data_IF_400362341817
#
_entry.id   IF_400362341817
#
_cell.length_a   1.000
_cell.length_b   1.000
_cell.length_c   1.000
_cell.angle_alpha   90.00
_cell.angle_beta   90.00
_cell.angle_gamma   90.00
#
_symmetry.space_group_name_H-M   'P 1'
#
loop_
_entity.id
_entity.type
_entity.pdbx_description
1 polymer ?
#
# COMPACT_ATOMS: atom_id res chain seq x y z
N UNK A 1 -4.58 -14.30 -18.96
CA UNK A 1 -3.88 -15.02 -18.18
C UNK A 1 -3.18 -14.48 -17.15
N UNK A 2 -3.44 -14.88 -15.62
CA UNK A 2 -2.64 -14.74 -14.64
C UNK A 2 -1.64 -15.50 -14.50
N UNK A 3 -0.35 -14.63 -14.50
CA UNK A 3 0.99 -15.70 -14.39
C UNK A 3 1.24 -16.68 -12.79
N UNK A 4 1.72 -17.79 -13.44
CA UNK A 4 1.40 -18.96 -12.65
C UNK A 4 2.15 -18.77 -11.74
N UNK A 5 1.62 -19.24 -10.09
CA UNK A 5 2.10 -18.83 -8.87
C UNK A 5 3.40 -19.85 -8.86
N UNK A 6 4.25 -20.16 -9.75
CA UNK A 6 5.14 -20.90 -9.94
C UNK A 6 6.64 -19.92 -10.45
N UNK A 7 6.53 -19.05 -10.63
CA UNK A 7 7.77 -18.06 -11.26
C UNK A 7 8.32 -17.83 -10.07
N UNK A 8 10.24 -18.75 -10.41
CA UNK A 8 11.16 -18.41 -9.49
C UNK A 8 10.88 -16.92 -8.63
N UNK A 9 11.48 -16.63 -7.50
CA UNK A 9 11.70 -15.22 -6.71
C UNK A 9 13.44 -14.90 -7.34
N UNK A 10 12.97 -13.64 -7.97
CA UNK A 10 14.39 -12.92 -8.71
C UNK A 10 15.48 -12.91 -7.54
N UNK A 11 16.81 -13.30 -8.23
CA UNK A 11 17.62 -13.20 -7.14
C UNK A 11 18.19 -12.03 -6.84
N UNK A 12 19.19 -12.50 -5.54
CA UNK A 12 19.70 -10.74 -5.64
C UNK A 12 20.66 -10.04 -6.14
N UNK A 13 20.51 -8.96 -6.70
CA UNK A 13 21.22 -8.08 -7.39
C UNK A 13 20.30 -7.62 -8.87
N UNK A 14 19.37 -8.58 -9.70
CA UNK A 14 18.48 -8.16 -10.86
C UNK A 14 18.01 -7.15 -10.42
N UNK A 15 17.66 -5.78 -11.29
CA UNK A 15 16.92 -4.94 -11.07
C UNK A 15 15.49 -5.51 -11.44
N UNK A 16 14.75 -5.70 -10.74
CA UNK A 16 13.19 -5.95 -11.08
C UNK A 16 12.60 -5.48 -11.68
N UNK A 17 12.35 -6.44 -12.61
CA UNK A 17 11.69 -6.23 -13.84
C UNK A 17 10.18 -6.06 -13.78
N UNK A 18 9.73 -4.74 -14.63
CA UNK A 18 8.45 -4.26 -14.41
C UNK A 18 7.49 -5.12 -15.19
N UNK A 19 6.30 -4.96 -14.54
CA UNK A 19 5.38 -6.52 -15.00
C UNK A 19 4.92 -5.57 -16.40
N UNK A 20 4.61 -6.83 -18.04
CA UNK A 20 4.22 -6.09 -18.68
C UNK A 20 2.62 -5.51 -18.63
N UNK A 21 2.89 -4.67 -19.92
CA UNK A 21 2.15 -3.18 -20.02
C UNK A 21 0.79 -4.06 -20.26
N UNK A 22 -0.28 -3.97 -19.34
CA UNK A 22 -1.94 -4.75 -19.87
C UNK A 22 -2.72 -3.80 -19.67
N UNK A 23 -3.94 -3.94 -20.54
CA UNK A 23 -5.07 -2.94 -20.83
C UNK A 23 -5.84 -2.94 -19.49
N UNK A 24 -5.73 -1.98 -18.54
CA UNK A 24 -5.89 -2.02 -17.22
C UNK A 24 -7.82 -1.96 -16.97
N UNK A 25 -8.92 -1.52 -18.09
CA UNK A 25 -9.71 -1.34 -18.06
C UNK A 25 -10.34 -2.60 -18.79
N UNK A 26 -10.44 -3.06 -19.54
CA UNK A 26 -11.19 -4.64 -19.58
C UNK A 26 -10.94 -5.22 -18.49
N UNK A 27 -9.48 -5.33 -17.52
CA UNK A 27 -10.04 -6.05 -16.38
C UNK A 27 -10.53 -5.73 -15.61
N UNK A 28 -10.52 -4.28 -15.31
CA UNK A 28 -11.36 -3.81 -14.22
C UNK A 28 -12.70 -3.66 -14.68
N UNK A 29 -13.35 -3.66 -15.56
CA UNK A 29 -14.74 -3.79 -15.88
C UNK A 29 -15.03 -5.05 -15.66
N UNK A 30 -13.90 -6.18 -15.92
CA UNK A 30 -14.63 -7.81 -15.69
C UNK A 30 -14.67 -7.90 -14.03
N UNK A 31 -13.77 -6.98 -13.24
CA UNK A 31 -13.73 -7.10 -11.74
C UNK A 31 -14.91 -6.49 -11.12
N UNK A 32 -15.71 -5.56 -12.27
CA UNK A 32 -16.54 -4.79 -11.17
C UNK A 32 -17.92 -5.16 -12.16
N UNK A 33 -17.81 -5.72 -12.99
CA UNK A 33 -19.03 -6.64 -12.89
C UNK A 33 -19.09 -7.87 -11.91
N UNK A 34 -18.42 -7.97 -11.79
CA UNK A 34 -18.14 -8.97 -10.16
C UNK A 34 -18.58 -8.52 -9.35
N UNK A 35 -18.01 -7.48 -8.89
CA UNK A 35 -18.11 -6.54 -7.34
C UNK A 35 -19.51 -5.92 -7.25
N UNK A 36 -19.64 -4.78 -8.26
CA UNK A 36 -20.72 -3.77 -8.63
C UNK A 36 -21.29 -4.16 -10.08
N UNK A 37 -22.24 -4.85 -10.47
CA UNK A 37 -22.46 -4.88 -11.83
C UNK A 37 -23.14 -3.89 -12.13
N UNK A 38 -23.96 -3.24 -11.31
CA UNK A 38 -24.25 -2.23 -11.59
C UNK A 38 -23.59 -0.67 -11.92
N UNK A 39 -22.01 -0.75 -12.11
CA UNK A 39 -21.12 -0.09 -12.34
C UNK A 39 -20.38 -0.07 -13.34
N UNK A 40 -20.12 -1.84 -13.80
CA UNK A 40 -19.47 -2.43 -14.71
C UNK A 40 -19.73 -1.21 -16.07
N UNK A 41 -20.65 -0.72 -16.25
CA UNK A 41 -21.03 -0.05 -17.85
C UNK A 41 -20.78 1.41 -17.51
N UNK A 42 -19.87 1.88 -16.35
CA UNK A 42 -19.31 2.99 -16.15
C UNK A 42 -18.40 3.55 -16.82
N UNK A 43 -17.92 4.51 -17.46
CA UNK A 43 -16.55 4.55 -17.80
C UNK A 43 -15.51 4.58 -16.80
N UNK A 44 -14.33 4.05 -16.54
CA UNK A 44 -13.49 4.10 -15.67
C UNK A 44 -12.78 5.60 -15.58
N UNK A 45 -12.86 6.25 -16.04
CA UNK A 45 -12.51 7.56 -15.97
C UNK A 45 -14.05 8.40 -14.67
N UNK A 46 -14.58 8.05 -14.92
CA UNK A 46 -15.57 8.47 -14.10
C UNK A 46 -15.64 7.92 -12.37
N UNK A 47 -15.80 6.52 -12.27
CA UNK A 47 -15.22 6.02 -11.33
C UNK A 47 -13.96 6.58 -10.62
N UNK A 48 -12.95 6.58 -11.42
CA UNK A 48 -11.82 7.48 -10.76
C UNK A 48 -12.06 8.93 -10.25
N UNK A 49 -12.68 9.57 -10.86
CA UNK A 49 -12.68 10.98 -10.56
C UNK A 49 -14.17 10.78 -9.33
N UNK A 50 -14.61 10.30 -9.38
CA UNK A 50 -15.89 9.87 -7.97
C UNK A 50 -15.00 9.37 -6.64
N UNK A 51 -14.12 8.69 -7.27
CA UNK A 51 -13.24 7.94 -5.55
C UNK A 51 -12.49 8.88 -5.43
N UNK A 52 -11.89 9.68 -6.18
CA UNK A 52 -11.01 10.63 -5.54
C UNK A 52 -11.51 12.11 -5.16
N UNK A 53 -13.00 11.86 -4.93
CA UNK A 53 -14.19 13.15 -4.64
C UNK A 53 -14.57 12.24 -3.51
N UNK A 54 -14.27 10.90 -2.90
CA UNK A 54 -14.74 10.75 -1.58
C UNK A 54 -13.77 10.16 -0.81
N UNK A 55 -12.46 10.25 -1.40
CA UNK A 55 -11.22 10.26 -0.88
C UNK A 55 -11.30 10.23 0.75
N UNK A 56 -11.09 11.61 0.75
CA UNK A 56 -11.52 12.20 2.64
C UNK A 56 -12.97 11.21 3.19
N UNK A 57 -13.87 10.96 3.03
CA UNK A 57 -15.20 10.56 3.89
C UNK A 57 -14.20 8.74 3.72
N UNK A 58 -13.70 8.20 2.55
CA UNK A 58 -13.18 6.90 2.85
C UNK A 58 -12.69 6.70 3.79
N UNK A 59 -11.04 7.68 4.14
CA UNK A 59 -10.47 7.54 4.62
C UNK A 59 -10.44 7.46 6.22
N UNK A 60 -12.01 8.32 6.25
CA UNK A 60 -12.46 8.76 7.49
C UNK A 60 -12.87 7.29 8.09
N UNK A 61 -13.74 6.72 7.28
CA UNK A 61 -14.39 5.55 7.17
C UNK A 61 -13.52 4.87 7.96
N UNK A 62 -12.28 4.71 7.02
CA UNK A 62 -11.02 3.79 7.39
C UNK A 62 -10.40 3.99 8.74
N UNK A 63 -10.59 4.83 9.16
CA UNK A 63 -10.06 5.29 10.30
C UNK A 63 -10.79 5.00 11.71
N UNK A 64 -11.91 4.75 11.39
CA UNK A 64 -13.23 4.40 12.18
C UNK A 64 -13.27 2.97 12.73
N UNK A 65 -11.95 2.57 12.19
CA UNK A 65 -11.83 0.61 12.25
C UNK A 65 -11.52 1.03 13.89
N UNK A 66 -12.06 -0.18 14.74
CA UNK A 66 -11.21 -0.65 15.94
C UNK A 66 -9.89 -1.82 15.50
N UNK A 67 -9.08 -1.22 14.97
CA UNK A 67 -7.84 -2.07 14.88
C UNK A 67 -7.67 -2.93 16.01
N UNK A 68 -7.77 -2.68 17.43
CA UNK A 68 -7.53 -4.11 18.34
C UNK A 68 -8.57 -4.97 18.21
N UNK A 69 -10.03 -4.45 18.19
CA UNK A 69 -10.81 -5.78 18.05
C UNK A 69 -10.61 -6.01 17.08
N UNK A 70 -10.27 -5.62 15.79
CA UNK A 70 -10.32 -6.27 14.38
C UNK A 70 -8.85 -7.23 14.22
N UNK A 71 -7.66 -7.26 15.33
CA UNK A 71 -6.64 -8.24 15.62
C UNK A 71 -7.35 -9.32 16.14
N UNK A 72 -8.33 -9.13 16.98
CA UNK A 72 -9.00 -10.54 17.88
C UNK A 72 -9.80 -10.89 16.98
N UNK A 73 -10.32 -10.47 16.30
CA UNK A 73 -11.33 -11.28 15.03
C UNK A 73 -10.79 -12.41 14.75
N UNK A 74 -11.68 -13.83 15.21
CA UNK A 74 -11.56 -14.74 14.88
C UNK A 74 -12.54 -15.40 13.81
N UNK A 75 -11.96 -15.98 12.48
CA UNK A 75 -12.49 -16.19 11.54
C UNK A 75 -11.98 -15.90 10.48
N UNK A 76 -11.35 -16.71 9.30
CA UNK A 76 -10.98 -16.79 7.81
C UNK A 76 -11.87 -17.37 7.23
N UNK A 77 -13.40 -17.36 7.39
CA UNK A 77 -14.71 -18.07 6.95
C UNK A 77 -15.50 -17.06 5.96
N UNK A 78 -15.13 -16.60 5.41
CA UNK A 78 -15.65 -15.61 4.43
C UNK A 78 -16.35 -14.51 5.44
N UNK A 79 -16.47 -14.38 6.16
CA UNK A 79 -17.18 -13.23 6.68
C UNK A 79 -16.58 -12.48 8.19
N UNK A 80 -16.55 -11.33 8.34
CA UNK A 80 -16.07 -10.89 9.71
C UNK A 80 -16.62 -9.53 10.28
N UNK A 81 -17.13 -10.22 11.76
CA UNK A 81 -17.76 -8.63 12.30
C UNK A 81 -17.02 -7.36 12.84
N UNK A 82 -16.40 -6.57 11.92
CA UNK A 82 -15.46 -5.59 12.81
C UNK A 82 -16.45 -4.28 13.18
N UNK A 83 -15.79 -4.33 14.92
CA UNK A 83 -16.38 -2.95 15.32
C UNK A 83 -16.02 -1.32 14.94
N UNK A 84 -16.77 -0.21 14.71
CA UNK A 84 -16.59 0.65 14.79
C UNK A 84 -16.16 1.44 16.03
N UNK A 85 -15.41 2.54 16.12
CA UNK A 85 -14.72 3.56 17.15
C UNK A 85 -16.01 4.65 17.01
N UNK A 86 -16.62 4.73 17.72
CA UNK A 86 -17.60 5.97 17.81
C UNK A 86 -16.73 7.00 17.41
N UNK A 87 -18.14 8.03 16.33
CA UNK A 87 -17.16 9.07 15.88
C UNK A 87 -17.48 10.66 16.67
N UNK A 88 -15.72 10.46 17.45
CA UNK A 88 -15.69 11.59 18.87
C UNK A 88 -15.67 12.83 18.40
N UNK A 89 -14.85 13.33 17.43
CA UNK A 89 -13.95 14.16 16.57
C UNK A 89 -14.98 15.03 15.44
N UNK A 90 -16.00 14.10 14.74
CA UNK A 90 -16.63 14.33 13.39
C UNK A 90 -17.83 15.07 13.17
N UNK A 91 -17.73 16.45 12.88
CA UNK A 91 -19.24 17.20 12.54
C UNK A 91 -20.41 15.93 11.82
N UNK A 92 -21.33 16.08 12.29
CA UNK A 92 -22.36 14.92 12.13
C UNK A 92 -22.69 16.27 10.92
N UNK A 93 -22.66 16.59 9.64
CA UNK A 93 -22.24 17.10 8.57
C UNK A 93 -21.55 16.57 7.61
N UNK A 94 -20.76 15.35 7.73
CA UNK A 94 -19.83 14.66 6.96
C UNK A 94 -19.31 12.93 7.79
N UNK A 95 -20.26 12.17 7.31
CA UNK A 95 -20.25 10.70 7.97
C UNK A 95 -18.84 10.27 6.76
N UNK A 96 -17.85 9.18 7.68
CA UNK A 96 -17.30 8.65 6.82
C UNK A 96 -17.57 7.37 6.60
N UNK A 97 -17.02 7.06 5.10
CA UNK A 97 -17.59 6.47 3.83
C UNK A 97 -17.07 4.69 4.42
N UNK A 98 -17.71 3.99 5.08
CA UNK A 98 -17.32 2.92 5.51
C UNK A 98 -16.87 1.75 5.07
N UNK A 99 -15.56 0.83 5.36
CA UNK A 99 -14.59 -0.06 4.19
C UNK A 99 -16.28 -1.29 4.38
N UNK A 100 -16.01 -1.77 2.48
CA UNK A 100 -16.66 -2.82 2.22
C UNK A 100 -16.15 -4.11 2.23
N UNK A 101 -14.95 -4.35 2.29
CA UNK A 101 -14.20 -5.80 2.50
C UNK A 101 -12.66 -5.98 3.79
N UNK A 102 -12.96 -6.40 4.39
CA UNK A 102 -11.92 -7.01 5.07
C UNK A 102 -10.64 -8.34 4.12
N UNK A 103 -9.79 -7.67 4.23
CA UNK A 103 -8.28 -8.57 3.59
C UNK A 103 -7.68 -9.26 5.18
N UNK A 104 -7.05 -10.53 5.10
CA UNK A 104 -7.24 -11.15 5.85
C UNK A 104 -5.25 -11.55 5.29
N UNK A 105 -4.36 -10.75 5.70
CA UNK A 105 -3.04 -10.75 4.85
C UNK A 105 -1.98 -11.50 6.03
N UNK A 106 -1.25 -12.79 5.04
CA UNK A 106 -0.62 -13.85 5.71
C UNK A 106 1.23 -13.31 4.82
N UNK A 107 2.09 -13.53 5.27
CA UNK A 107 3.37 -13.56 4.79
C UNK A 107 3.53 -14.99 4.98
N UNK A 108 4.63 -15.20 3.30
CA UNK A 108 5.12 -16.40 3.05
C UNK A 108 6.66 -16.62 4.45
N UNK A 109 7.05 -15.60 4.38
CA UNK A 109 8.11 -16.14 5.55
C UNK A 109 7.83 -16.19 7.03
N UNK A 110 6.23 -16.21 7.17
CA UNK A 110 5.79 -16.81 8.37
C UNK A 110 4.66 -17.17 8.51
N UNK A 111 4.18 -18.46 8.08
CA UNK A 111 3.07 -19.02 7.84
C UNK A 111 2.29 -19.31 9.04
N UNK A 112 3.02 -19.75 10.24
CA UNK A 112 2.40 -19.82 11.21
C UNK A 112 1.53 -18.41 11.74
N UNK A 113 2.29 -17.44 11.73
CA UNK A 113 1.80 -16.29 12.39
C UNK A 113 0.13 -15.91 11.99
N UNK A 114 -0.77 -15.21 12.91
CA UNK A 114 -1.79 -15.00 12.57
C UNK A 114 -2.01 -13.70 11.31
N UNK A 115 -2.57 -14.08 10.56
CA UNK A 115 -2.96 -12.76 9.51
C UNK A 115 -3.35 -11.41 10.19
N UNK A 116 -2.84 -10.40 8.85
CA UNK A 116 -2.87 -8.83 9.31
C UNK A 116 -4.16 -8.80 8.66
N UNK A 117 -5.48 -8.51 9.94
CA UNK A 117 -6.68 -7.82 9.08
C UNK A 117 -6.44 -6.47 8.90
N UNK A 118 -6.95 -6.09 7.84
CA UNK A 118 -7.11 -4.67 7.41
C UNK A 118 -8.46 -4.40 5.89
N UNK A 119 -9.00 -3.47 6.76
CA UNK A 119 -10.18 -3.43 6.15
C UNK A 119 -9.68 -2.43 4.82
N UNK A 120 -10.57 -1.97 4.09
CA UNK A 120 -10.80 -1.61 2.64
C UNK A 120 -12.04 -1.63 1.76
N UNK A 121 -12.27 -0.43 0.98
CA UNK A 121 -13.36 -0.25 0.08
C UNK A 121 -12.53 -1.20 -1.56
N UNK A 122 -13.51 -2.27 -1.27
CA UNK A 122 -12.93 -3.02 -2.56
C UNK A 122 -13.56 -2.39 -3.69
N UNK A 123 -13.93 -1.23 -4.47
CA UNK A 123 -13.65 -0.05 -5.33
C UNK A 123 -12.39 -0.03 -5.41
N UNK A 124 -11.77 0.34 -4.51
CA UNK A 124 -10.80 1.25 -4.31
C UNK A 124 -9.39 -0.17 -4.82
N UNK A 125 -9.94 -1.46 -4.34
CA UNK A 125 -8.84 -2.57 -4.56
C UNK A 125 -8.84 -2.67 -5.90
N UNK A 126 -10.37 -2.68 -6.85
CA UNK A 126 -10.47 -3.06 -8.33
C UNK A 126 -9.83 -2.26 -8.62
N UNK A 127 -9.83 -0.83 -8.51
CA UNK A 127 -9.12 0.21 -9.26
C UNK A 127 -7.62 -0.27 -9.49
N UNK A 128 -7.01 -0.67 -8.68
CA UNK A 128 -5.82 -0.73 -8.61
C UNK A 128 -4.86 -1.94 -8.92
N UNK A 129 -5.99 -3.11 -8.51
CA UNK A 129 -5.27 -4.35 -8.31
C UNK A 129 -5.88 -5.54 -8.99
N UNK A 130 -5.39 -6.40 -9.61
CA UNK A 130 -6.38 -7.34 -10.65
C UNK A 130 -6.36 -8.58 -10.17
N UNK A 131 -5.96 -8.77 -8.75
CA UNK A 131 -5.40 -10.05 -8.19
C UNK A 131 -5.35 -9.34 -6.42
N UNK A 132 -6.43 -10.31 -5.60
CA UNK A 132 -6.82 -10.86 -5.84
C UNK A 132 -8.22 -10.68 -5.77
N UNK A 133 -9.17 -11.71 -6.47
CA UNK A 133 -10.42 -11.34 -6.73
C UNK A 133 -10.87 -11.22 -5.37
N UNK A 134 -11.46 -10.25 -5.10
CA UNK A 134 -12.44 -9.94 -4.03
C UNK A 134 -13.55 -10.68 -3.80
N UNK A 135 -14.45 -11.14 -2.50
CA UNK A 135 -15.57 -11.94 -1.93
C UNK A 135 -17.14 -10.84 -2.34
N UNK A 136 -17.62 -11.04 -3.65
CA UNK A 136 -18.56 -10.54 -4.21
C UNK A 136 -20.03 -10.21 -3.12
N UNK A 137 -19.93 -10.48 -1.69
CA UNK A 137 -20.93 -10.39 -1.21
C UNK A 137 -20.52 -9.18 -0.58
N UNK A 138 -21.76 -8.08 -0.61
CA UNK A 138 -21.79 -6.82 -0.35
C UNK A 138 -21.57 -6.83 1.97
N UNK A 139 -21.27 -5.50 2.13
CA UNK A 139 -21.38 -5.62 3.62
C UNK A 139 -22.56 -5.63 4.24
N UNK A 140 -22.47 -6.23 6.00
CA UNK A 140 -23.99 -5.62 5.96
C UNK A 140 -23.63 -5.44 7.33
N UNK A 141 -24.90 -4.89 7.95
CA UNK A 141 -24.86 -4.24 9.28
C UNK A 141 -24.96 -5.16 10.27
N UNK A 142 -23.91 -4.85 11.39
CA UNK A 142 -23.71 -6.07 12.54
C UNK A 142 -24.73 -6.68 13.41
N UNK A 143 -24.53 -7.18 14.59
CA UNK A 143 -25.48 -7.37 15.76
C UNK A 143 -25.77 -6.07 16.63
N UNK A 144 -24.79 -5.27 16.62
CA UNK A 144 -24.51 -4.48 17.06
C UNK A 144 -24.74 -2.89 16.36
N UNK A 145 -25.30 -1.53 17.20
CA UNK A 145 -25.27 -0.33 16.43
C UNK A 145 -23.54 -0.15 15.77
N UNK A 146 -22.39 -0.32 16.45
CA UNK A 146 -21.60 0.17 16.53
C UNK A 146 -20.42 -1.16 15.73
N UNK A 147 -20.96 -1.99 14.71
CA UNK A 147 -20.83 -2.97 14.61
C UNK A 147 -21.20 -3.42 12.40
N UNK A 148 -19.93 -3.70 11.83
CA UNK A 148 -20.38 -3.79 10.43
C UNK A 148 -20.14 -5.20 9.94
N UNK A 149 -20.16 -6.21 9.19
CA UNK A 149 -20.43 -7.51 8.76
C UNK A 149 -19.74 -7.66 7.38
N UNK A 150 -18.56 -7.66 7.49
CA UNK A 150 -17.81 -7.52 6.37
C UNK A 150 -17.33 -8.47 5.20
N UNK A 151 -17.38 -8.93 3.82
CA UNK A 151 -16.57 -10.27 3.83
C UNK A 151 -14.98 -10.51 3.66
N UNK A 152 -14.79 -11.34 4.16
CA UNK A 152 -13.12 -11.34 4.20
C UNK A 152 -12.01 -12.14 3.12
N UNK A 153 -11.28 -11.57 2.52
CA UNK A 153 -10.53 -12.28 1.69
C UNK A 153 -9.59 -12.08 1.75
N UNK A 154 -8.84 -13.67 1.61
CA UNK A 154 -7.34 -14.00 2.05
C UNK A 154 -6.59 -13.72 1.32
N UNK A 155 -5.44 -13.03 1.24
CA UNK A 155 -3.84 -12.62 0.81
C UNK A 155 -2.87 -13.22 1.76
N UNK A 156 -1.54 -13.76 0.88
CA UNK A 156 -0.09 -13.71 0.91
C UNK A 156 0.37 -12.87 0.29
N UNK A 157 0.97 -12.09 1.07
CA UNK A 157 2.16 -10.88 1.03
C UNK A 157 3.31 -11.26 1.33
N UNK A 158 4.22 -10.81 0.22
CA UNK A 158 5.78 -10.65 0.92
C UNK A 158 5.55 -10.17 1.97
N UNK A 159 5.37 -8.39 2.43
CA UNK A 159 5.13 -7.76 3.43
C UNK A 159 4.18 -7.33 3.66
N UNK A 160 3.72 -7.49 5.09
CA UNK A 160 2.12 -6.62 5.79
C UNK A 160 2.54 -5.14 5.58
N UNK A 161 3.56 -4.81 5.88
CA UNK A 161 3.88 -3.00 6.26
C UNK A 161 4.09 -2.63 4.93
N UNK A 162 4.57 -3.33 3.52
CA UNK A 162 4.46 -2.61 2.67
C UNK A 162 2.79 -2.53 1.55
N UNK A 163 2.28 -3.19 2.05
CA UNK A 163 0.99 -3.60 1.62
C UNK A 163 0.32 -1.94 1.97
N UNK A 164 0.85 -1.81 3.35
CA UNK A 164 0.09 -0.36 4.13
C UNK A 164 0.56 0.78 3.32
N UNK A 165 1.64 0.94 2.82
CA UNK A 165 2.82 1.89 1.74
C UNK A 165 1.39 1.89 0.46
N UNK A 166 1.01 0.74 0.50
CA UNK A 166 0.48 0.74 -1.40
C UNK A 166 -1.22 1.15 -1.15
N UNK A 167 -1.73 0.76 -0.12
CA UNK A 167 -2.80 1.28 0.67
C UNK A 167 -2.90 2.79 0.59
N UNK A 168 -2.21 3.65 1.18
CA UNK A 168 -2.42 4.96 1.25
C UNK A 168 -1.40 5.18 -0.24
N UNK A 169 -1.09 5.26 -0.85
CA UNK A 169 -0.74 5.06 -2.59
C UNK A 169 -2.22 5.18 -3.32
N UNK A 170 -3.22 3.74 -2.93
CA UNK A 170 -4.21 3.75 -3.35
C UNK A 170 -5.71 4.37 -3.20
N UNK A 171 -5.53 4.76 -1.72
CA UNK A 171 -6.66 6.32 -1.64
C UNK A 171 -5.79 7.95 -2.08
N UNK A 172 -5.02 8.14 -2.16
CA UNK A 172 -4.18 9.15 -2.24
C UNK A 172 -2.87 8.87 -3.58
N UNK A 173 -3.39 8.36 -5.06
CA UNK A 173 -2.50 8.09 -5.97
C UNK A 173 -1.61 9.34 -6.49
N UNK A 174 -0.72 9.61 -5.52
CA UNK A 174 0.45 10.45 -5.90
C UNK A 174 1.72 10.09 -5.90
N UNK A 175 2.86 10.22 -6.69
CA UNK A 175 4.04 9.96 -6.66
C UNK A 175 4.76 10.19 -5.00
N UNK A 176 4.47 11.27 -4.62
CA UNK A 176 5.27 12.08 -3.35
C UNK A 176 4.70 11.58 -2.11
N UNK A 177 3.06 11.18 -2.49
CA UNK A 177 2.60 9.83 -1.41
C UNK A 177 3.60 9.25 -0.85
N UNK A 178 3.59 8.01 -2.34
CA UNK A 178 3.66 7.30 -1.63
C UNK A 178 5.65 7.09 -1.33
N UNK A 179 6.41 8.11 -2.24
CA UNK A 179 7.87 8.24 -1.46
C UNK A 179 7.31 8.79 0.05
N UNK A 180 6.96 9.47 0.35
CA UNK A 180 6.31 9.61 2.14
C UNK A 180 6.16 8.51 2.65
N UNK A 181 5.33 7.66 1.93
CA UNK A 181 5.47 6.34 2.77
C UNK A 181 6.45 5.46 3.04
N UNK A 182 7.68 5.48 1.97
CA UNK A 182 8.62 4.70 2.14
C UNK A 182 9.53 5.28 2.74
N UNK A 183 9.92 6.44 2.98
CA UNK A 183 10.88 7.13 3.78
C UNK A 183 10.44 7.99 4.85
N UNK A 184 9.60 7.63 5.63
CA UNK A 184 8.94 8.26 6.76
C UNK A 184 9.81 8.86 7.68
N UNK A 185 9.20 10.37 7.75
CA UNK A 185 10.48 11.26 8.68
C UNK A 185 11.18 11.51 7.68
N UNK A 186 11.74 11.49 6.47
CA UNK A 186 13.31 11.23 5.84
C UNK A 186 13.01 12.58 4.53
N UNK A 187 11.92 13.11 4.63
CA UNK A 187 11.58 14.04 3.39
C UNK A 187 10.66 14.90 3.86
N UNK A 188 11.18 16.07 4.29
CA UNK A 188 10.48 17.37 4.46
C UNK A 188 10.10 17.90 3.33
N UNK A 189 8.41 17.76 2.88
CA UNK A 189 8.27 18.33 1.36
C UNK A 189 7.40 19.73 1.76
N UNK A 190 7.97 20.39 3.18
CA UNK A 190 7.52 21.97 3.37
C UNK A 190 8.04 22.84 2.09
N UNK A 191 8.98 22.59 1.25
CA UNK A 191 9.47 23.21 -0.01
C UNK A 191 9.46 22.88 -1.30
N UNK A 192 9.74 23.35 -2.54
CA UNK A 192 10.17 23.15 -3.52
C UNK A 192 10.97 21.86 -3.84
N UNK A 193 10.41 20.48 -3.77
CA UNK A 193 11.37 19.36 -3.91
C UNK A 193 12.18 19.57 -5.29
N UNK A 194 13.34 19.66 -5.56
CA UNK A 194 14.13 19.26 -6.87
C UNK A 194 14.43 17.60 -6.62
N UNK A 195 13.92 17.07 -7.90
CA UNK A 195 13.60 15.85 -7.46
C UNK A 195 15.23 15.32 -8.29
N UNK A 196 15.92 16.03 -8.69
CA UNK A 196 17.99 15.52 -8.71
C UNK A 196 18.47 15.81 -7.84
N UNK A 197 17.75 16.25 -6.67
CA UNK A 197 18.51 16.21 -5.53
C UNK A 197 18.25 15.52 -4.34
N UNK A 198 16.94 14.66 -4.71
CA UNK A 198 16.07 13.68 -3.81
C UNK A 198 17.12 13.10 -2.59
N UNK A 199 18.28 12.28 -3.74
CA UNK A 199 19.03 11.13 -3.01
C UNK A 199 20.03 11.94 -2.06
N UNK A 200 20.76 13.05 -2.53
CA UNK A 200 21.24 14.11 -1.31
C UNK A 200 20.33 14.08 0.13
N UNK A 201 19.49 14.58 -0.31
CA UNK A 201 18.32 15.38 0.58
C UNK A 201 18.11 13.90 1.74
N UNK A 202 17.85 13.08 1.27
CA UNK A 202 17.58 11.94 2.00
C UNK A 202 19.08 10.89 2.48
N UNK A 203 19.66 11.02 2.16
CA UNK A 203 21.23 11.47 2.55
C UNK A 203 21.65 12.11 3.59
N UNK A 204 21.43 13.37 3.96
CA UNK A 204 21.50 14.54 4.72
C UNK A 204 20.57 14.86 6.07
N UNK A 205 19.37 14.27 5.18
CA UNK A 205 18.28 14.63 6.28
C UNK A 205 18.57 12.98 7.62
N UNK A 206 19.14 12.05 6.51
CA UNK A 206 19.51 10.68 7.90
C UNK A 206 20.38 10.64 8.52
N UNK A 207 21.59 11.49 7.60
CA UNK A 207 22.59 12.09 8.40
C UNK A 207 23.00 12.89 9.66
N UNK A 208 21.88 14.22 9.37
CA UNK A 208 21.55 14.83 10.42
C UNK A 208 20.97 14.49 11.83
N UNK A 209 20.28 13.07 11.83
CA UNK A 209 19.25 12.12 12.45
C UNK A 209 20.47 11.23 13.59
N UNK A 210 21.41 10.52 12.46
CA UNK A 210 22.04 9.37 12.84
C UNK A 210 23.67 10.33 13.82
N UNK A 211 23.55 9.48 15.11
CA UNK A 211 24.67 9.24 16.07
C UNK A 211 25.64 8.98 15.48
N UNK A 212 26.13 7.62 14.59
CA UNK A 212 26.62 7.00 14.04
C UNK A 212 26.80 6.92 12.44
N UNK A 213 27.83 7.06 11.84
CA UNK A 213 27.95 7.01 10.02
C UNK A 213 27.52 5.07 9.98
N UNK A 214 27.44 4.74 10.35
CA UNK A 214 26.94 2.66 10.67
C UNK A 214 25.49 3.22 10.60
N UNK A 215 25.13 3.78 11.06
CA UNK A 215 23.21 4.17 11.50
C UNK A 215 22.95 4.70 10.43
N UNK A 216 23.46 5.13 9.68
CA UNK A 216 22.96 6.11 8.70
C UNK A 216 22.93 4.45 7.35
N UNK A 217 23.96 3.79 6.85
CA UNK A 217 23.80 2.79 5.84
C UNK A 217 22.30 1.91 6.60
N UNK A 218 22.71 1.33 8.00
CA UNK A 218 22.13 0.96 8.31
C UNK A 218 20.37 0.93 8.06
N UNK A 219 20.06 2.36 8.22
CA UNK A 219 18.97 2.54 7.69
C UNK A 219 18.38 3.09 6.72
N UNK A 220 19.58 3.47 5.80
CA UNK A 220 19.44 3.43 3.86
C UNK A 220 18.96 1.84 3.63
N UNK A 221 19.59 1.13 4.00
CA UNK A 221 19.35 -0.51 3.54
C UNK A 221 18.23 -1.29 4.02
N UNK A 222 17.37 -0.40 5.29
CA UNK A 222 16.55 -1.02 5.28
C UNK A 222 15.25 0.14 4.19
N UNK A 223 15.44 1.07 3.60
CA UNK A 223 14.72 2.28 3.00
C UNK A 223 15.15 0.75 1.77
N UNK A 224 15.93 0.50 1.38
CA UNK A 224 15.84 -0.41 0.22
C UNK A 224 15.25 -1.81 0.07
N UNK A 225 15.25 -1.82 1.40
CA UNK A 225 14.26 -3.51 1.49
C UNK A 225 13.13 -3.25 1.52
N UNK A 226 12.51 -2.09 1.98
CA UNK A 226 11.29 -1.35 2.09
C UNK A 226 10.72 -1.01 0.61
N UNK A 227 11.78 -0.50 -0.06
CA UNK A 227 11.11 -0.05 -1.30
C UNK A 227 10.98 -1.40 -2.25
N UNK A 228 12.23 -2.86 -2.11
CA UNK A 228 11.72 -3.89 -2.65
C UNK A 228 10.64 -4.51 -2.28
N UNK A 229 9.76 -4.61 -0.73
CA UNK A 229 8.88 -5.66 -0.32
C UNK A 229 7.44 -4.54 -1.00
N UNK A 230 7.90 -3.09 -1.21
CA UNK A 230 6.49 -2.48 -2.07
C UNK A 230 6.21 -3.43 -3.72
N UNK A 231 7.63 -2.92 -4.28
CA UNK A 231 7.73 -3.59 -5.80
C UNK A 231 6.69 -4.96 -5.44
N UNK A 232 7.50 -5.80 -4.60
CA UNK A 232 7.05 -7.73 -5.04
C UNK A 232 5.31 -7.35 -4.15
N UNK A 233 4.57 -6.25 -3.30
CA UNK A 233 3.76 -6.37 -2.94
C UNK A 233 2.84 -5.93 -4.20
N UNK A 234 3.04 -4.75 -5.20
CA UNK A 234 2.45 -4.58 -6.28
C UNK A 234 2.22 -5.62 -7.06
N UNK A 235 3.39 -5.91 -7.45
CA UNK A 235 2.99 -7.06 -8.43
C UNK A 235 2.19 -8.13 -8.21
N UNK A 236 2.73 -8.53 -6.73
CA UNK A 236 1.66 -9.93 -6.37
C UNK A 236 0.13 -9.28 -6.51
N UNK A 237 -0.47 -7.96 -6.04
CA UNK A 237 -1.63 -7.96 -6.41
C UNK A 237 -1.96 -7.28 -7.94
N UNK A 238 -0.81 -7.84 -8.82
CA UNK A 238 -0.97 -7.16 -10.48
C UNK A 238 -1.60 -6.06 -10.77
N UNK A 239 -0.44 -5.24 -9.72
CA UNK A 239 -0.90 -3.27 -10.05
C UNK A 239 -0.30 -3.18 -11.36
N UNK A 240 -0.73 -2.45 -12.48
CA UNK A 240 -0.43 -1.85 -13.73
C UNK A 240 -0.49 -0.56 -13.82
N UNK A 241 -0.32 0.22 -12.97
CA UNK A 241 -0.50 1.90 -12.97
C UNK A 241 1.28 2.49 -12.77
N UNK A 242 1.51 3.01 -14.26
CA UNK A 242 2.59 3.48 -14.76
C UNK A 242 3.52 4.08 -13.46
N UNK A 243 2.54 5.13 -13.27
CA UNK A 243 2.60 6.29 -12.13
C UNK A 243 3.20 5.69 -11.09
N UNK A 244 2.90 4.42 -9.92
CA UNK A 244 3.57 3.56 -9.27
C UNK A 244 4.85 3.26 -9.18
N UNK A 245 5.04 2.82 -10.67
CA UNK A 245 6.17 1.79 -11.44
C UNK A 245 7.49 3.05 -11.40
N UNK A 246 7.03 4.02 -11.96
CA UNK A 246 7.82 5.42 -12.18
C UNK A 246 8.05 5.77 -10.73
N UNK A 247 7.42 6.04 -9.61
CA UNK A 247 7.59 6.39 -8.60
C UNK A 247 8.57 5.38 -7.75
N UNK A 248 8.16 4.17 -7.75
CA UNK A 248 9.10 2.96 -6.87
C UNK A 248 10.57 2.91 -7.45
N UNK A 249 10.72 2.79 -9.33
CA UNK A 249 11.79 3.11 -9.79
C UNK A 249 12.75 4.71 -9.58
N UNK A 250 12.06 5.81 -9.06
CA UNK A 250 12.48 7.10 -8.76
C UNK A 250 12.89 6.65 -7.09
N UNK A 251 12.28 6.05 -6.31
CA UNK A 251 12.45 5.45 -4.70
C UNK A 251 14.00 4.50 -4.77
N UNK A 252 13.98 3.62 -5.87
CA UNK A 252 15.24 2.85 -5.67
C UNK A 252 16.33 3.85 -6.10
N UNK A 253 16.13 4.65 -7.06
CA UNK A 253 17.39 5.39 -7.88
C UNK A 253 17.95 6.08 -6.59
N UNK A 254 16.97 6.70 -5.69
CA UNK A 254 17.14 7.63 -4.59
C UNK A 254 17.59 7.08 -3.31
N UNK A 255 17.37 6.36 -3.07
CA UNK A 255 18.15 4.96 -1.92
C UNK A 255 19.35 4.71 -2.43
N UNK A 256 19.55 4.30 -4.03
CA UNK A 256 21.01 3.25 -4.35
C UNK A 256 21.79 4.73 -4.30
N UNK A 257 21.04 6.14 -4.50
CA UNK A 257 22.45 6.69 -4.47
C UNK A 257 22.94 7.47 -3.34
N UNK A 258 21.75 7.66 -2.44
CA UNK A 258 22.28 8.14 -0.68
C UNK A 258 22.79 6.74 -0.04
N UNK A 259 22.92 5.32 -0.54
CA UNK A 259 23.79 3.92 -0.58
C UNK A 259 25.55 4.97 -0.55
N UNK A 260 25.19 5.08 -1.71
CA UNK A 260 26.75 5.68 -2.78
C UNK A 260 27.02 6.49 -1.94
N UNK A 261 26.44 7.66 -1.45
CA UNK A 261 27.12 8.76 -0.43
C UNK A 261 27.64 8.14 0.98
N UNK A 262 26.77 7.67 1.55
CA UNK A 262 26.96 6.88 2.89
C UNK A 262 28.39 5.98 2.97
N UNK A 263 28.53 5.55 1.79
CA UNK A 263 29.70 4.70 1.47
C UNK A 263 31.20 4.93 1.29
N UNK A 264 30.65 5.72 0.52
CA UNK A 264 32.05 7.04 -0.30
C UNK A 264 32.53 7.87 1.48
N UNK A 265 31.78 8.29 1.79
CA UNK A 265 32.35 9.13 3.16
C UNK A 265 32.35 8.34 4.43
N UNK A 266 32.04 6.79 4.55
CA UNK A 266 32.38 6.25 5.49
C UNK A 266 34.41 5.68 5.05
N UNK A 267 34.57 5.44 3.78
CA UNK A 267 35.73 5.41 3.02
C UNK A 267 36.82 6.21 3.07
N UNK A 268 36.44 7.80 3.12
CA UNK A 268 36.89 8.89 3.98
C UNK A 268 37.73 9.25 4.90
N UNK A 269 36.51 8.29 6.02
CA UNK A 269 36.92 8.67 7.19
C UNK A 269 38.00 7.23 7.75
N UNK A 270 38.03 6.12 7.21
CA UNK A 270 39.08 4.97 7.17
C UNK A 270 40.77 5.31 6.74
N UNK A 271 40.84 6.83 5.66
CA UNK A 271 41.74 7.09 5.19
C UNK A 271 42.89 8.31 5.74
N UNK A 272 42.28 8.72 6.70
CA UNK A 272 42.40 9.75 7.88
C UNK A 272 42.93 9.36 9.20
#
# INVERSE_FOLDING_TARGET
MLPSPSEPVPQAGTMLERPPLVHTDAIFHSLMDELHPELAHIPLPFIQHQIAECRVPMIRGLASVDDAALQQTSGYQGTAIVRLLPDRDLSEDEPGLQPTHLLAISTRSAPLDPPRFVAIHGMVMAMYCSAPILNSKAAADGPDPDTVVLPVTTLVLPSVPAFYALRAYMYAPHPLSLLQALFPGALSWGGLVSFDNLGSQLFDSIQSRANKGKEVIAKLQNYALRVRDVWLCAWTLAVYRTELWDALDLASAVVVHALGLAVARQNNIKST
#
